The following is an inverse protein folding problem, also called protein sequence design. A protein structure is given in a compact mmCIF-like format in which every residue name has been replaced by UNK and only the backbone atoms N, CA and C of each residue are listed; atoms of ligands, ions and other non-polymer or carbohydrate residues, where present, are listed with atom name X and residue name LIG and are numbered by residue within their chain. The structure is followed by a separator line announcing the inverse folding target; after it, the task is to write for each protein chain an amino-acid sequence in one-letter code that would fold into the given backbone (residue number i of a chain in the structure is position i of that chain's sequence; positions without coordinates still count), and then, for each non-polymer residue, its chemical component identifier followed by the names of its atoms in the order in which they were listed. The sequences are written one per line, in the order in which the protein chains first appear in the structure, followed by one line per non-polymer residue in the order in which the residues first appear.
data_IF_030005445895
#
_entry.id   IF_030005445895
#
_cell.length_a   1.000
_cell.length_b   1.000
_cell.length_c   1.000
_cell.angle_alpha   90.00
_cell.angle_beta   90.00
_cell.angle_gamma   90.00
#
_symmetry.space_group_name_H-M   'P 1'
#
loop_
_entity.id
_entity.type
_entity.pdbx_description
1 polymer ?
#
# COMPACT_ATOMS: atom_id res chain seq x y z
N UNK A 1 -21.79 -47.84 38.99
CA UNK A 1 -21.65 -47.65 37.57
C UNK A 1 -21.24 -46.13 37.61
N UNK A 2 -19.95 -46.31 37.47
CA UNK A 2 -19.09 -45.23 36.90
C UNK A 2 -19.46 -44.14 35.70
N UNK A 3 -20.17 -43.29 35.88
CA UNK A 3 -19.98 -41.95 35.01
C UNK A 3 -18.82 -40.83 34.76
N UNK A 4 -17.60 -41.22 34.10
CA UNK A 4 -16.12 -40.45 33.83
C UNK A 4 -16.61 -38.94 32.96
N UNK A 5 -16.79 -38.36 34.16
CA UNK A 5 -16.49 -36.77 33.45
C UNK A 5 -15.02 -36.51 32.92
N UNK A 6 -14.70 -36.65 32.43
CA UNK A 6 -13.70 -36.07 31.53
C UNK A 6 -13.21 -34.69 31.74
N UNK A 7 -12.13 -34.19 32.41
CA UNK A 7 -11.69 -32.73 31.94
C UNK A 7 -11.19 -32.30 31.01
N UNK A 8 -12.77 -31.73 30.23
CA UNK A 8 -11.99 -31.12 28.79
C UNK A 8 -10.83 -30.07 29.98
N UNK A 9 -9.90 -30.07 29.59
CA UNK A 9 -8.50 -29.27 29.39
C UNK A 9 -8.88 -28.16 28.29
N UNK A 10 -9.57 -26.82 28.95
CA UNK A 10 -9.24 -26.08 27.82
C UNK A 10 -7.87 -25.50 27.80
N UNK A 11 -7.23 -25.83 27.14
CA UNK A 11 -5.59 -25.13 26.64
C UNK A 11 -6.20 -24.10 26.41
N UNK A 12 -6.24 -22.85 26.41
CA UNK A 12 -6.28 -21.59 25.79
C UNK A 12 -5.59 -21.49 24.36
N UNK A 13 -6.57 -21.18 23.85
CA UNK A 13 -6.99 -21.38 22.05
C UNK A 13 -6.06 -20.41 21.40
N UNK A 14 -4.75 -19.72 22.17
CA UNK A 14 -3.66 -19.13 22.19
C UNK A 14 -3.08 -18.83 20.40
N UNK A 15 -3.07 -20.38 20.43
CA UNK A 15 -2.37 -20.93 19.10
C UNK A 15 -3.38 -20.54 17.85
N UNK A 16 -4.40 -20.60 17.86
CA UNK A 16 -5.67 -20.40 16.62
C UNK A 16 -5.93 -18.82 16.25
N UNK A 17 -5.75 -17.92 17.35
CA UNK A 17 -6.13 -16.72 17.02
C UNK A 17 -4.82 -16.12 16.61
N UNK A 18 -3.97 -16.57 16.55
CA UNK A 18 -2.68 -15.97 16.15
C UNK A 18 -2.45 -16.31 14.36
N UNK A 19 -2.44 -17.76 14.52
CA UNK A 19 -2.69 -18.08 12.60
C UNK A 19 -4.28 -17.66 12.11
N UNK A 20 -5.35 -17.33 12.63
CA UNK A 20 -6.32 -16.34 12.10
C UNK A 20 -5.53 -15.08 11.83
N UNK A 21 -5.46 -14.51 12.33
CA UNK A 21 -4.79 -13.13 12.57
C UNK A 21 -3.90 -13.26 11.16
N UNK A 22 -2.68 -13.91 11.02
CA UNK A 22 -1.82 -14.39 9.82
C UNK A 22 -2.10 -14.69 9.09
N UNK A 23 -3.35 -15.62 9.18
CA UNK A 23 -4.28 -15.92 7.69
C UNK A 23 -4.92 -14.58 7.06
N UNK A 24 -5.59 -13.56 8.07
CA UNK A 24 -6.32 -12.25 7.47
C UNK A 24 -5.20 -11.17 7.06
N UNK A 25 -4.16 -11.37 7.82
CA UNK A 25 -2.83 -10.52 7.50
C UNK A 25 -2.57 -10.57 5.97
N UNK A 26 -1.95 -11.59 5.63
CA UNK A 26 -2.00 -13.10 4.47
C UNK A 26 -2.74 -12.23 3.07
N UNK A 27 -4.02 -12.40 3.34
CA UNK A 27 -5.33 -12.15 2.52
C UNK A 27 -5.24 -10.61 2.24
N UNK A 28 -4.99 -9.61 3.19
CA UNK A 28 -5.31 -7.88 3.02
C UNK A 28 -4.15 -8.04 1.87
N UNK A 29 -2.17 -8.67 2.94
CA UNK A 29 -1.43 -8.09 1.83
C UNK A 29 -1.61 -8.17 0.45
N UNK A 30 -2.10 -10.03 0.16
CA UNK A 30 -2.32 -10.19 -1.23
C UNK A 30 -3.10 -9.55 -2.31
N UNK A 31 -4.39 -9.06 -1.21
CA UNK A 31 -5.35 -8.38 -1.81
C UNK A 31 -4.80 -7.10 -2.45
N UNK A 32 -4.11 -6.04 -1.36
CA UNK A 32 -3.17 -4.38 -1.75
C UNK A 32 -2.18 -4.61 -3.11
N UNK A 33 -1.26 -6.08 -3.19
CA UNK A 33 -0.59 -6.53 -4.13
C UNK A 33 -1.09 -6.97 -5.40
N UNK A 34 -2.30 -7.31 -5.78
CA UNK A 34 -3.14 -7.54 -6.75
C UNK A 34 -3.67 -6.25 -6.95
N UNK A 35 -4.41 -5.06 -6.06
CA UNK A 35 -5.07 -3.90 -6.74
C UNK A 35 -3.74 -2.71 -7.28
N UNK A 36 -2.63 -3.08 -6.32
CA UNK A 36 -1.55 -2.21 -7.17
C UNK A 36 -0.78 -2.79 -8.50
N UNK A 37 -0.99 -4.20 -8.70
CA UNK A 37 -0.49 -4.86 -9.53
C UNK A 37 -1.72 -4.50 -10.99
N UNK A 38 -2.69 -4.70 -10.32
CA UNK A 38 -3.62 -4.35 -11.67
C UNK A 38 -3.63 -2.42 -12.12
N UNK A 39 -3.50 -1.75 -10.77
CA UNK A 39 -3.16 -0.30 -11.20
C UNK A 39 -1.87 -0.53 -12.29
N UNK A 40 -0.76 -1.11 -12.17
CA UNK A 40 -0.02 -0.56 -13.38
C UNK A 40 -0.09 -1.18 -14.59
N UNK A 41 -0.67 -2.16 -14.72
CA UNK A 41 -0.89 -2.31 -16.08
C UNK A 41 -2.06 -2.57 -16.70
N UNK A 42 -3.32 -2.37 -15.93
CA UNK A 42 -3.94 -1.44 -16.71
C UNK A 42 -4.24 0.41 -16.35
N UNK A 43 -3.56 1.13 -16.50
CA UNK A 43 -3.23 2.35 -15.89
C UNK A 43 -4.62 3.33 -16.28
N UNK A 44 -4.68 4.24 -15.41
CA UNK A 44 -6.06 5.25 -15.82
C UNK A 44 -5.89 5.77 -17.58
N UNK A 45 -6.83 6.04 -18.46
CA UNK A 45 -6.57 6.42 -19.92
C UNK A 45 -5.84 4.95 -20.62
N UNK A 46 -5.45 3.96 -19.76
CA UNK A 46 -5.20 2.39 -20.72
C UNK A 46 -4.16 3.35 -21.51
N UNK A 47 -3.83 2.32 -22.88
CA UNK A 47 -2.06 2.68 -23.20
C UNK A 47 -2.55 2.99 -25.13
N UNK A 48 -1.28 4.08 -25.43
CA UNK A 48 -1.37 4.12 -26.95
C UNK A 48 -1.41 3.15 -28.06
N UNK A 49 -2.37 2.84 -28.76
CA UNK A 49 -2.72 1.62 -29.45
C UNK A 49 -1.84 2.24 -30.67
N UNK A 50 -2.06 3.17 -31.07
CA UNK A 50 -0.32 3.23 -32.30
C UNK A 50 0.59 4.45 -32.06
N UNK A 51 0.92 5.07 -32.78
CA UNK A 51 2.23 5.72 -32.63
C UNK A 51 1.60 7.29 -33.53
N UNK A 52 1.61 8.18 -32.11
CA UNK A 52 0.49 9.46 -32.38
C UNK A 52 1.50 10.54 -32.60
N UNK A 53 1.34 11.51 -33.53
CA UNK A 53 2.18 12.65 -33.74
C UNK A 53 1.46 13.82 -33.84
N UNK A 54 -0.02 13.95 -33.61
CA UNK A 54 -0.68 14.86 -33.49
C UNK A 54 -2.18 14.69 -32.59
N UNK A 55 -1.60 14.95 -31.30
CA UNK A 55 -2.92 15.10 -30.31
C UNK A 55 -2.01 16.11 -29.18
N UNK A 56 -3.85 16.34 -29.11
CA UNK A 56 -4.16 17.63 -28.37
C UNK A 56 -4.76 17.04 -27.08
N UNK A 57 -4.52 18.18 -25.73
CA UNK A 57 -5.41 17.95 -24.52
C UNK A 57 -5.35 19.15 -24.01
N UNK A 58 -6.79 19.56 -23.74
CA UNK A 58 -7.02 21.13 -23.04
C UNK A 58 -6.36 22.13 -23.71
N UNK A 59 -6.47 22.26 -24.90
CA UNK A 59 -5.34 22.95 -25.64
C UNK A 59 -4.10 23.02 -25.86
N UNK A 60 -3.77 21.92 -25.24
CA UNK A 60 -2.09 22.07 -25.40
C UNK A 60 -1.88 20.36 -25.81
N UNK A 61 -0.76 21.01 -26.94
CA UNK A 61 0.13 19.73 -27.55
C UNK A 61 0.75 18.84 -26.52
N UNK A 62 -0.01 17.34 -26.88
CA UNK A 62 0.77 16.53 -25.97
C UNK A 62 1.75 15.88 -26.68
N UNK A 63 1.57 15.28 -28.42
CA UNK A 63 2.39 15.00 -29.03
C UNK A 63 2.58 15.45 -30.30
N UNK A 64 3.35 15.59 -30.90
CA UNK A 64 4.30 16.17 -32.07
C UNK A 64 4.87 15.52 -33.14
N UNK A 65 5.58 15.69 -33.91
CA UNK A 65 6.87 14.85 -34.68
C UNK A 65 8.51 14.72 -34.16
N UNK A 66 8.55 16.09 -33.23
CA UNK A 66 9.29 15.30 -32.91
C UNK A 66 9.46 14.54 -31.36
N UNK A 67 7.90 14.42 -30.71
CA UNK A 67 7.77 14.09 -29.49
C UNK A 67 6.94 13.05 -29.68
N UNK A 68 6.93 12.13 -30.53
CA UNK A 68 5.19 11.09 -30.81
C UNK A 68 4.92 9.96 -29.41
N UNK A 69 3.50 10.37 -29.27
CA UNK A 69 3.02 9.33 -29.00
C UNK A 69 3.19 7.74 -29.27
N UNK A 70 4.15 7.08 -28.21
CA UNK A 70 4.70 5.83 -28.35
C UNK A 70 3.90 5.00 -27.74
N UNK A 71 3.20 3.80 -29.11
CA UNK A 71 1.92 3.13 -28.77
C UNK A 71 2.99 2.05 -27.53
N UNK A 72 1.78 1.26 -27.06
CA UNK A 72 2.53 0.54 -25.51
C UNK A 72 2.52 1.56 -24.31
N UNK A 73 2.59 2.59 -24.40
CA UNK A 73 3.15 3.81 -23.34
C UNK A 73 1.73 4.25 -22.42
N UNK A 74 1.44 4.17 -21.47
CA UNK A 74 0.45 4.97 -20.96
C UNK A 74 -0.07 6.22 -21.02
N UNK A 75 -1.43 6.79 -21.30
CA UNK A 75 -1.89 7.52 -22.07
C UNK A 75 -1.88 8.99 -21.26
N UNK A 76 -2.08 8.26 -19.16
CA UNK A 76 -1.89 9.40 -17.99
C UNK A 76 -0.79 10.07 -17.92
N UNK A 77 0.03 9.57 -18.74
CA UNK A 77 1.97 9.39 -18.52
C UNK A 77 2.32 10.55 -19.29
N UNK A 78 1.24 11.29 -20.03
CA UNK A 78 1.65 12.58 -21.18
C UNK A 78 0.48 13.56 -20.72
N UNK A 79 -0.39 13.17 -20.49
CA UNK A 79 -1.59 14.11 -20.16
C UNK A 79 -1.27 14.41 -18.54
N UNK A 80 -0.88 13.68 -17.80
CA UNK A 80 -0.82 14.20 -15.73
C UNK A 80 0.55 13.43 -15.27
N UNK A 81 1.77 14.11 -16.59
CA UNK A 81 2.78 13.24 -15.95
C UNK A 81 3.42 14.01 -14.10
N UNK A 82 3.29 14.77 -13.49
CA UNK A 82 3.61 15.14 -12.30
C UNK A 82 2.77 13.91 -11.38
N UNK A 83 1.27 13.54 -11.79
CA UNK A 83 0.38 13.14 -11.10
C UNK A 83 1.01 11.58 -11.15
N UNK A 84 1.05 11.11 -12.39
CA UNK A 84 1.33 9.54 -12.77
C UNK A 84 3.05 9.47 -12.15
N UNK A 85 3.67 10.13 -12.37
CA UNK A 85 4.99 9.55 -11.62
C UNK A 85 5.15 9.38 -10.27
N UNK A 86 4.22 10.18 -9.91
CA UNK A 86 3.51 9.90 -8.05
C UNK A 86 3.46 8.69 -7.60
N UNK A 87 1.97 8.60 -8.43
CA UNK A 87 1.24 7.33 -8.50
C UNK A 87 1.94 5.80 -8.62
N UNK A 88 2.72 6.15 -9.71
CA UNK A 88 3.10 4.82 -10.22
C UNK A 88 4.75 4.46 -8.76
N UNK A 89 5.08 5.54 -8.42
CA UNK A 89 6.18 5.29 -7.56
C UNK A 89 5.60 5.27 -6.15
N UNK A 90 4.48 5.26 -5.70
CA UNK A 90 3.75 5.02 -4.35
C UNK A 90 2.99 3.64 -4.26
N UNK A 91 2.34 3.58 -5.48
CA UNK A 91 2.03 2.26 -6.14
C UNK A 91 3.03 0.96 -6.04
N UNK A 92 4.14 1.36 -6.44
CA UNK A 92 5.43 0.21 -6.74
C UNK A 92 5.72 -0.14 -4.73
N UNK A 93 6.16 1.48 -4.39
CA UNK A 93 6.36 1.01 -2.83
C UNK A 93 5.41 0.18 -2.16
N UNK A 94 4.06 0.45 -2.29
CA UNK A 94 3.15 0.09 -1.78
C UNK A 94 2.90 -1.73 -1.95
N UNK A 95 2.95 -1.75 -3.69
CA UNK A 95 3.53 -3.54 -3.98
C UNK A 95 4.65 -4.04 -3.32
N UNK A 96 5.56 -3.43 -3.04
CA UNK A 96 6.72 -4.33 -2.55
C UNK A 96 6.71 -4.34 -1.22
N UNK A 97 6.27 -3.77 -0.49
CA UNK A 97 5.71 -3.89 1.11
C UNK A 97 4.95 -4.80 1.57
N UNK A 98 3.49 -5.04 0.46
CA UNK A 98 2.72 -5.83 0.48
C UNK A 98 3.30 -7.63 0.22
N UNK A 99 3.98 -7.48 -0.51
CA UNK A 99 4.95 -9.06 -1.28
C UNK A 99 5.32 -9.02 -0.02
N UNK A 100 6.30 -7.94 0.65
CA UNK A 100 7.36 -8.45 1.41
C UNK A 100 6.50 -8.74 2.29
N UNK A 101 5.66 -8.73 3.12
CA UNK A 101 4.71 -8.84 4.69
C UNK A 101 4.22 -10.20 3.63
N UNK A 102 3.74 -10.96 2.63
CA UNK A 102 3.32 -11.64 2.19
C UNK A 102 4.40 -13.03 2.41
N UNK A 103 5.71 -13.05 2.24
CA UNK A 103 6.84 -13.45 1.88
C UNK A 103 6.92 -13.55 3.61
N UNK A 104 6.76 -12.90 3.96
CA UNK A 104 7.28 -13.10 5.88
C UNK A 104 6.23 -13.83 6.70
N UNK A 105 4.93 -13.94 5.76
CA UNK A 105 4.25 -14.72 6.40
C UNK A 105 3.82 -15.78 5.80
N UNK A 106 4.47 -16.59 4.82
CA UNK A 106 4.46 -17.56 4.49
C UNK A 106 5.80 -18.31 4.62
N UNK A 107 6.89 -17.33 4.92
CA UNK A 107 8.08 -18.08 5.40
C UNK A 107 8.04 -18.75 6.66
N UNK A 108 7.11 -18.72 7.43
CA UNK A 108 6.18 -19.71 9.04
C UNK A 108 7.39 -19.24 9.97
N UNK A 109 7.43 -18.51 9.83
CA UNK A 109 8.51 -17.57 11.15
C UNK A 109 7.45 -17.41 12.17
N UNK A 110 7.58 -18.35 13.29
CA UNK A 110 6.60 -18.11 14.64
C UNK A 110 6.75 -16.51 14.96
N UNK A 111 5.36 -15.99 14.71
CA UNK A 111 4.81 -14.80 15.39
C UNK A 111 4.32 -14.84 16.55
N UNK A 112 5.25 -15.52 17.26
CA UNK A 112 5.58 -15.69 18.90
C UNK A 112 6.34 -14.22 19.01
N UNK A 113 7.10 -14.39 17.87
CA UNK A 113 8.69 -13.26 18.55
C UNK A 113 7.52 -11.75 17.87
N UNK A 114 7.93 -11.12 19.49
CA UNK A 114 7.37 -9.64 19.85
C UNK A 114 8.09 -8.71 18.32
N UNK A 115 9.01 -8.75 18.16
CA UNK A 115 9.83 -8.19 16.92
C UNK A 115 9.12 -8.24 15.29
N UNK A 116 9.01 -9.64 15.29
CA UNK A 116 8.30 -10.46 13.72
C UNK A 116 6.98 -9.61 13.65
N UNK A 117 6.10 -9.52 14.86
CA UNK A 117 4.41 -8.88 14.68
C UNK A 117 4.72 -7.29 14.35
N UNK A 118 6.13 -6.40 15.12
CA UNK A 118 6.01 -4.85 15.41
C UNK A 118 6.89 -4.33 13.99
N UNK A 119 7.91 -5.62 13.22
CA UNK A 119 7.78 -5.15 11.77
C UNK A 119 6.95 -5.21 10.97
N UNK A 120 6.13 -6.59 11.14
CA UNK A 120 4.62 -6.69 10.28
C UNK A 120 4.17 -5.49 10.41
N UNK A 121 3.88 -5.01 11.77
CA UNK A 121 3.01 -3.65 11.72
C UNK A 121 3.74 -2.22 11.57
N UNK A 122 5.11 -2.29 11.58
CA UNK A 122 5.16 -0.95 10.72
C UNK A 122 5.53 -0.97 9.24
N UNK A 123 5.70 -2.61 8.97
CA UNK A 123 5.43 -2.53 7.35
C UNK A 123 4.22 -1.95 6.47
N UNK A 124 2.86 -2.52 7.75
CA UNK A 124 1.82 -2.28 7.62
C UNK A 124 1.11 -1.20 7.13
N UNK A 125 1.67 -0.58 8.15
CA UNK A 125 1.46 1.00 8.42
C UNK A 125 2.25 2.02 7.07
N UNK A 126 3.25 1.85 6.53
CA UNK A 126 3.42 2.14 5.58
C UNK A 126 2.95 1.88 4.49
N UNK A 127 2.52 0.48 4.39
CA UNK A 127 1.93 -0.26 3.16
C UNK A 127 0.49 0.71 3.23
N UNK A 128 -0.06 0.92 4.14
CA UNK A 128 -1.49 1.55 4.09
C UNK A 128 -1.22 3.12 3.55
N UNK A 129 -0.31 3.57 4.65
CA UNK A 129 -0.04 5.16 3.74
C UNK A 129 0.52 5.20 2.66
N UNK A 130 1.43 4.72 2.02
CA UNK A 130 1.45 4.84 0.24
C UNK A 130 0.48 4.18 -0.26
N UNK A 131 -0.56 3.45 0.03
CA UNK A 131 -1.84 2.89 -1.04
C UNK A 131 -2.73 4.26 -0.91
N UNK A 132 -2.77 4.68 0.30
CA UNK A 132 -3.50 6.34 0.36
C UNK A 132 -3.06 6.83 0.01
N UNK A 133 -1.84 7.38 -0.51
CA UNK A 133 -0.83 8.34 -0.96
C UNK A 133 -1.23 8.04 -2.89
N UNK A 134 -1.35 6.76 -3.34
CA UNK A 134 -1.30 6.27 -4.54
C UNK A 134 -3.06 6.22 -4.92
N UNK A 135 -3.93 6.42 -3.94
CA UNK A 135 -5.10 6.47 -4.51
C UNK A 135 -5.49 7.91 -4.73
N UNK A 136 -4.83 8.86 -3.81
CA UNK A 136 -4.96 10.55 -4.06
C UNK A 136 -4.45 10.74 -5.26
N UNK A 137 -3.36 10.72 -5.58
CA UNK A 137 -2.83 10.89 -6.74
C UNK A 137 -3.77 10.33 -8.04
N UNK A 138 -4.15 8.92 -7.66
CA UNK A 138 -5.14 8.21 -8.91
C UNK A 138 -6.32 9.00 -8.90
N UNK A 139 -7.19 9.70 -8.08
CA UNK A 139 -8.36 10.38 -7.98
C UNK A 139 -8.00 11.70 -8.84
N UNK A 140 -6.98 12.30 -8.97
CA UNK A 140 -6.27 13.61 -9.50
C UNK A 140 -6.38 12.91 -11.17
N UNK A 141 -6.28 12.13 -11.61
CA UNK A 141 -5.70 11.92 -13.23
C UNK A 141 -7.27 11.42 -13.70
N UNK A 142 -7.94 11.35 -12.98
CA UNK A 142 -9.23 10.30 -13.45
C UNK A 142 -10.60 11.30 -13.68
N UNK A 143 -10.61 12.97 -12.99
CA UNK A 143 -11.22 14.03 -13.03
C UNK A 143 -11.07 14.57 -13.92
N UNK A 144 -11.65 14.79 -15.03
CA UNK A 144 -11.43 16.19 -15.69
C UNK A 144 -11.46 17.23 -15.18
N UNK A 145 -10.44 18.25 -15.13
CA UNK A 145 -10.70 19.64 -14.83
C UNK A 145 -11.87 20.56 -15.37
N UNK A 146 -12.34 19.87 -16.42
CA UNK A 146 -13.55 21.19 -17.01
C UNK A 146 -14.66 20.70 -16.15
N UNK A 147 -14.98 19.26 -15.40
CA UNK A 147 -16.22 19.68 -15.04
C UNK A 147 -16.19 19.88 -13.52
N UNK A 148 -17.70 20.46 -13.24
CA UNK A 148 -18.14 21.05 -11.92
C UNK A 148 -17.33 21.28 -10.68
N UNK A 149 -17.18 22.59 -9.74
CA UNK A 149 -16.92 22.82 -8.77
C UNK A 149 -16.88 21.58 -7.95
N UNK A 150 -17.79 20.85 -7.90
CA UNK A 150 -18.31 19.91 -7.02
C UNK A 150 -17.00 18.87 -6.91
N UNK A 151 -16.56 18.10 -8.12
CA UNK A 151 -15.88 17.36 -8.10
C UNK A 151 -14.27 17.43 -7.56
N UNK A 152 -13.72 19.04 -7.97
CA UNK A 152 -12.87 19.58 -7.28
C UNK A 152 -12.51 19.64 -6.32
N UNK A 153 -13.81 19.91 -5.71
CA UNK A 153 -14.35 20.10 -3.72
C UNK A 153 -13.74 18.69 -3.43
N UNK A 154 -14.63 17.63 -4.48
CA UNK A 154 -14.41 16.11 -3.45
C UNK A 154 -13.13 15.82 -3.60
N UNK A 155 -12.22 16.28 -4.87
CA UNK A 155 -10.78 15.64 -4.61
C UNK A 155 -9.79 16.26 -3.83
N UNK A 156 -10.07 17.71 -3.60
CA UNK A 156 -9.11 18.64 -2.56
C UNK A 156 -9.71 18.24 -0.87
N UNK A 157 -10.69 17.06 -0.44
CA UNK A 157 -11.24 16.85 0.83
C UNK A 157 -10.63 15.39 0.85
N UNK A 158 -10.54 14.59 -0.05
CA UNK A 158 -9.77 13.03 -0.45
C UNK A 158 -8.48 13.77 0.00
N UNK A 159 -7.81 14.90 -0.50
CA UNK A 159 -6.54 14.67 -0.77
C UNK A 159 -6.34 15.03 0.79
N UNK A 160 -6.97 16.64 1.60
CA UNK A 160 -6.68 16.67 2.93
C UNK A 160 -6.74 15.53 3.70
N UNK A 161 -7.97 14.77 3.61
CA UNK A 161 -7.81 13.25 4.87
C UNK A 161 -6.62 12.99 4.58
N UNK A 162 -6.35 12.54 3.28
CA UNK A 162 -4.82 11.26 3.14
C UNK A 162 -3.58 12.52 3.72
N UNK A 163 -3.80 13.32 3.57
CA UNK A 163 -2.53 14.44 4.26
C UNK A 163 -2.55 14.16 5.80
N UNK A 164 -4.06 14.85 6.52
CA UNK A 164 -3.86 14.43 7.87
C UNK A 164 -3.73 12.43 8.56
N UNK A 165 -4.17 11.62 7.95
CA UNK A 165 -3.94 10.35 7.63
C UNK A 165 -2.69 9.62 7.83
N UNK A 166 -2.21 10.48 6.68
CA UNK A 166 -0.48 9.68 6.73
C UNK A 166 0.58 10.24 7.80
N UNK A 167 0.38 11.21 8.54
CA UNK A 167 1.17 11.31 10.04
C UNK A 167 0.84 10.39 11.50
N UNK A 168 -0.83 10.26 11.09
CA UNK A 168 -1.35 9.50 12.10
C UNK A 168 -0.87 7.60 12.05
N UNK A 169 -0.44 7.41 10.96
CA UNK A 169 0.21 6.39 10.26
C UNK A 169 1.65 6.49 10.71
N UNK A 170 2.10 7.12 10.41
CA UNK A 170 3.36 7.29 10.51
C UNK A 170 4.05 7.90 12.22
N UNK A 171 3.09 8.28 13.18
CA UNK A 171 2.98 8.07 14.55
C UNK A 171 3.36 6.64 15.40
N UNK A 172 2.36 5.78 14.88
CA UNK A 172 2.23 4.51 15.04
C UNK A 172 3.63 3.69 14.63
N UNK A 173 3.91 3.66 13.30
CA UNK A 173 4.82 3.26 13.14
C UNK A 173 6.32 3.59 13.86
N UNK A 174 6.02 5.00 14.59
CA UNK A 174 7.48 5.79 14.74
C UNK A 174 7.51 4.94 16.28
N UNK A 175 6.23 4.90 16.95
CA UNK A 175 6.54 4.44 17.80
C UNK A 175 6.62 3.27 17.83
N UNK A 176 6.48 2.26 17.00
CA UNK A 176 6.69 0.84 16.91
C UNK A 176 8.24 0.69 16.71
N UNK A 177 8.61 1.70 15.94
CA UNK A 177 10.40 1.66 15.84
C UNK A 177 10.93 1.98 17.02
N UNK A 178 10.49 3.27 17.73
CA UNK A 178 10.86 3.28 19.42
C UNK A 178 10.83 2.49 20.11
N UNK A 179 9.80 1.62 20.48
CA UNK A 179 10.13 0.53 20.95
C UNK A 179 10.83 -0.64 20.47
N UNK A 180 11.21 -1.00 19.38
CA UNK A 180 11.87 -1.33 18.74
C UNK A 180 13.60 -1.61 19.35
N UNK A 181 13.67 -0.19 19.06
CA UNK A 181 15.16 0.45 19.65
C UNK A 181 15.81 0.18 20.82
N UNK A 182 14.66 0.58 21.19
CA UNK A 182 14.37 0.49 23.24
C UNK A 182 14.51 -1.28 23.16
N UNK A 183 13.90 -2.04 23.11
CA UNK A 183 14.28 -3.34 22.93
C UNK A 183 15.03 -4.15 22.57
N UNK A 184 15.97 -3.87 21.66
CA UNK A 184 17.87 -3.81 21.33
C UNK A 184 18.41 -3.58 21.94
N UNK A 185 18.44 -2.04 22.13
CA UNK A 185 19.42 -1.42 23.08
C UNK A 185 19.71 -2.67 24.88
N UNK A 186 18.24 -2.86 24.87
CA UNK A 186 18.46 -3.74 26.45
C UNK A 186 18.80 -4.92 26.09
N UNK A 187 18.45 -5.92 24.67
CA UNK A 187 18.88 -6.99 24.65
C UNK A 187 20.65 -7.12 24.68
N UNK A 188 21.06 -5.68 23.64
CA UNK A 188 22.42 -5.66 23.64
C UNK A 188 23.14 -5.63 24.96
N UNK A 189 22.76 -4.48 25.91
CA UNK A 189 23.14 -4.51 27.04
C UNK A 189 23.27 -5.85 28.65
N UNK A 190 21.95 -6.38 28.02
CA UNK A 190 22.31 -7.78 28.54
C UNK A 190 22.96 -9.10 28.36
N UNK A 191 23.61 -8.65 27.02
CA UNK A 191 24.42 -9.74 26.10
C UNK A 191 26.01 -9.33 26.50
N UNK A 192 26.15 -8.20 26.81
CA UNK A 192 27.29 -8.01 26.85
C UNK A 192 27.88 -8.12 28.39
N UNK A 193 26.98 -7.95 29.31
CA UNK A 193 27.40 -8.03 30.63
C UNK A 193 27.43 -9.98 30.87
#
# INVERSE_FOLDING_TARGET
MEKREGKVKICCNSGTWVEEKRGMLMVVATMISTMTFQATISPPGGFWQEMNTNSTFDGAIICNVTNPCVAGTAVSSYIHTDYFNNFQTYNAICFLFSLSITLLLISGFPLRKRVLVWLLSIVMCLTLAFLALTFSEGAKMVVPKSVDSEYTTAIRIVSSVTLFWVPLLGLVALYNVIRLLIWLVKLLWACGA
#
